data_IF_145890886389
#
_entry.id   IF_145890886389
#
_cell.length_a   1.000
_cell.length_b   1.000
_cell.length_c   1.000
_cell.angle_alpha   90.00
_cell.angle_beta   90.00
_cell.angle_gamma   90.00
#
_symmetry.space_group_name_H-M   'P 1'
#
loop_
_entity.id
_entity.type
_entity.pdbx_description
1 polymer ?
#
# COMPACT_ATOMS: atom_id res chain seq x y z
N UNK A 1 -20.59 -13.64 5.61
CA UNK A 1 -20.21 -14.69 5.83
C UNK A 1 -19.72 -14.88 7.05
N UNK A 2 -19.79 -15.64 7.89
CA UNK A 2 -19.73 -15.77 9.34
C UNK A 2 -18.50 -16.65 10.05
N UNK A 3 -17.83 -16.63 10.98
CA UNK A 3 -16.75 -17.68 11.07
C UNK A 3 -15.46 -17.61 10.31
N UNK A 4 -14.82 -18.69 10.61
CA UNK A 4 -13.21 -18.55 10.24
C UNK A 4 -13.09 -18.55 8.77
N UNK A 5 -14.11 -18.72 7.76
CA UNK A 5 -14.31 -18.16 6.77
C UNK A 5 -13.50 -16.23 5.94
N UNK A 6 -13.87 -15.48 6.23
CA UNK A 6 -13.53 -14.26 6.86
C UNK A 6 -11.75 -14.03 6.83
N UNK A 7 -11.42 -15.17 7.87
CA UNK A 7 -10.19 -15.27 7.93
C UNK A 7 -9.31 -15.71 6.97
N UNK A 8 -9.89 -17.07 6.63
CA UNK A 8 -9.02 -17.15 5.27
C UNK A 8 -8.65 -16.63 4.25
N UNK A 9 -10.00 -15.49 3.83
CA UNK A 9 -10.29 -15.11 2.67
C UNK A 9 -8.85 -13.41 2.69
N UNK A 10 -8.89 -13.69 4.13
CA UNK A 10 -7.71 -12.43 4.27
C UNK A 10 -6.37 -12.69 4.69
N UNK A 11 -5.68 -13.85 4.44
CA UNK A 11 -4.35 -14.63 4.46
C UNK A 11 -3.62 -13.09 3.37
N UNK A 12 -2.49 -12.87 3.64
CA UNK A 12 -1.78 -12.96 5.13
C UNK A 12 -2.05 -11.80 6.18
N UNK A 13 -3.26 -11.26 5.64
CA UNK A 13 -4.06 -10.03 6.76
C UNK A 13 -4.79 -10.41 7.41
N UNK A 14 -5.05 -11.64 8.60
CA UNK A 14 -6.18 -12.21 9.40
C UNK A 14 -6.21 -11.22 10.28
N UNK A 15 -4.91 -10.33 10.60
CA UNK A 15 -5.36 -9.38 11.97
C UNK A 15 -6.27 -8.17 11.03
N UNK A 16 -6.03 -7.90 10.09
CA UNK A 16 -7.01 -6.79 9.80
C UNK A 16 -8.93 -7.34 9.78
N UNK A 17 -8.98 -8.26 10.76
CA UNK A 17 -9.99 -8.75 10.53
C UNK A 17 -11.42 -7.72 10.74
N UNK A 18 -12.96 -7.71 10.66
CA UNK A 18 -13.62 -6.92 11.63
C UNK A 18 -14.89 -7.48 11.02
N UNK A 19 -16.02 -7.82 12.21
CA UNK A 19 -16.75 -8.95 12.31
C UNK A 19 -17.81 -8.39 11.34
N UNK A 20 -19.17 -9.22 11.09
CA UNK A 20 -19.96 -9.10 9.65
C UNK A 20 -20.80 -7.88 10.41
N UNK A 21 -21.22 -7.74 11.66
CA UNK A 21 -21.63 -6.33 11.75
C UNK A 21 -21.59 -5.09 11.38
N UNK A 22 -19.94 -4.80 11.35
CA UNK A 22 -18.80 -3.79 11.14
C UNK A 22 -19.40 -3.77 9.48
N UNK A 23 -19.77 -5.07 8.78
CA UNK A 23 -19.49 -5.10 7.08
C UNK A 23 -18.08 -5.49 6.82
N UNK A 24 -17.93 -6.66 7.87
CA UNK A 24 -16.45 -7.00 7.79
C UNK A 24 -15.44 -5.83 7.34
N UNK A 25 -14.06 -6.06 6.87
CA UNK A 25 -12.96 -5.41 6.10
C UNK A 25 -13.44 -3.99 5.64
N UNK A 26 -13.98 -4.48 4.20
CA UNK A 26 -14.71 -3.39 4.09
C UNK A 26 -15.32 -2.30 4.48
N UNK A 27 -16.78 -2.45 5.51
CA UNK A 27 -17.28 -2.06 6.23
C UNK A 27 -16.62 -1.12 6.92
N UNK A 28 -15.35 -1.55 7.33
CA UNK A 28 -14.60 -0.52 8.12
C UNK A 28 -13.36 -0.24 7.49
N UNK A 29 -13.21 -0.39 6.41
CA UNK A 29 -12.41 0.67 5.73
C UNK A 29 -13.05 2.07 5.67
N UNK A 30 -11.70 3.28 5.89
CA UNK A 30 -12.04 4.65 5.77
C UNK A 30 -12.97 4.72 7.07
N UNK A 31 -13.47 3.82 8.21
CA UNK A 31 -13.75 4.36 9.58
C UNK A 31 -12.76 3.96 10.44
N UNK A 32 -12.47 3.01 10.57
CA UNK A 32 -11.20 2.27 11.07
C UNK A 32 -10.04 1.84 11.13
N UNK A 33 -9.28 1.75 11.40
CA UNK A 33 -7.62 1.40 10.88
C UNK A 33 -7.59 -0.25 10.43
N UNK A 34 -7.49 -0.40 9.43
CA UNK A 34 -7.40 -1.77 8.47
C UNK A 34 -6.07 -2.51 8.55
N UNK A 35 -5.01 -1.73 8.25
CA UNK A 35 -3.76 -1.98 8.17
C UNK A 35 -2.59 -1.24 8.37
N UNK A 36 -2.27 -1.42 9.38
CA UNK A 36 -1.22 -0.91 10.71
C UNK A 36 0.34 -1.47 10.23
N UNK A 37 0.57 -2.39 9.76
CA UNK A 37 1.89 -3.04 9.92
C UNK A 37 2.49 -3.09 8.62
N UNK A 38 1.75 -2.45 7.53
CA UNK A 38 2.74 -2.22 6.44
C UNK A 38 2.62 -3.89 5.79
N UNK A 39 2.08 -4.77 6.30
CA UNK A 39 2.49 -5.64 5.32
C UNK A 39 1.97 -5.69 3.65
N UNK A 40 1.25 -5.17 3.15
CA UNK A 40 0.86 -5.08 2.46
C UNK A 40 1.82 -4.54 1.36
N UNK A 41 3.06 -4.10 1.54
CA UNK A 41 4.28 -3.23 1.01
C UNK A 41 4.90 -4.37 0.59
N UNK A 42 4.69 -6.01 1.16
CA UNK A 42 5.61 -7.10 -0.21
C UNK A 42 4.93 -7.44 -1.22
N UNK A 43 3.32 -7.31 -1.14
CA UNK A 43 2.63 -7.34 -2.58
C UNK A 43 3.12 -5.83 -3.34
N UNK A 44 2.86 -5.38 -2.81
CA UNK A 44 2.57 -3.86 -3.39
C UNK A 44 4.46 -3.76 -3.96
N UNK A 45 5.05 -3.85 -3.31
CA UNK A 45 6.81 -3.90 -4.27
C UNK A 45 7.27 -5.07 -5.05
N UNK A 46 6.79 -5.99 -4.26
CA UNK A 46 6.89 -7.02 -4.95
C UNK A 46 5.77 -7.18 -7.19
N UNK A 47 4.93 -6.51 -6.75
CA UNK A 47 4.24 -6.16 -8.13
C UNK A 47 4.64 -5.60 -8.75
N UNK A 48 5.84 -4.19 -8.17
CA UNK A 48 6.53 -3.14 -9.39
C UNK A 48 7.68 -3.38 -9.86
N UNK A 49 8.24 -4.35 -8.83
CA UNK A 49 9.65 -5.21 -9.72
C UNK A 49 9.77 -5.51 -10.87
N UNK A 50 8.67 -6.22 -11.56
CA UNK A 50 8.61 -6.49 -12.94
C UNK A 50 8.18 -5.78 -13.71
N UNK A 51 7.95 -4.07 -13.46
CA UNK A 51 7.42 -2.91 -14.15
C UNK A 51 8.73 -2.00 -13.65
N UNK A 52 9.71 -1.77 -13.06
CA UNK A 52 10.57 -1.27 -12.73
C UNK A 52 11.42 -1.11 -13.88
N UNK A 53 12.29 -0.21 -14.38
CA UNK A 53 13.06 0.14 -15.28
C UNK A 53 14.49 0.35 -14.24
N UNK A 54 15.62 -0.08 -15.02
CA UNK A 54 16.77 0.24 -13.66
C UNK A 54 16.81 1.77 -13.51
N UNK A 55 16.86 2.16 -12.41
CA UNK A 55 16.77 3.41 -12.21
C UNK A 55 15.70 3.88 -11.36
N UNK A 56 14.80 3.55 -11.42
CA UNK A 56 13.59 3.51 -10.90
C UNK A 56 13.58 4.02 -9.48
N UNK A 57 12.62 5.30 -8.95
CA UNK A 57 12.90 5.67 -7.64
C UNK A 57 11.13 5.37 -6.95
N UNK A 58 11.41 4.66 -5.71
CA UNK A 58 9.93 4.59 -5.33
C UNK A 58 9.71 5.39 -3.83
N UNK A 59 9.25 6.20 -3.96
CA UNK A 59 9.24 6.86 -2.83
C UNK A 59 8.08 6.65 -1.86
N UNK A 60 8.43 6.19 -0.36
CA UNK A 60 7.99 5.62 0.33
C UNK A 60 7.00 6.51 1.51
N UNK A 61 5.51 6.59 1.50
CA UNK A 61 5.08 7.83 2.62
C UNK A 61 5.36 7.35 3.71
N UNK A 62 5.56 6.13 4.52
CA UNK A 62 6.04 5.75 5.75
C UNK A 62 6.63 4.45 5.98
N UNK A 63 7.75 4.31 6.77
CA UNK A 63 8.82 2.89 7.17
C UNK A 63 9.34 2.39 5.59
N UNK A 64 9.90 3.86 5.10
CA UNK A 64 10.69 3.05 3.74
C UNK A 64 11.78 1.84 3.75
N UNK A 65 12.61 1.40 4.76
CA UNK A 65 13.08 0.64 5.00
C UNK A 65 12.13 -0.87 4.89
N UNK A 66 10.93 -0.56 5.30
CA UNK A 66 9.95 -2.42 5.50
C UNK A 66 9.64 -2.36 3.70
N UNK A 67 9.07 -1.55 2.78
CA UNK A 67 9.47 -1.94 1.31
C UNK A 67 10.82 -2.16 0.56
N UNK A 68 11.67 -1.20 1.32
CA UNK A 68 13.56 -2.07 0.71
C UNK A 68 13.33 -3.41 1.00
N UNK A 69 13.50 -3.93 1.74
CA UNK A 69 13.39 -5.43 2.06
C UNK A 69 12.39 -6.18 0.74
N UNK A 70 11.89 -5.31 0.28
CA UNK A 70 11.31 -6.77 -1.10
C UNK A 70 11.64 -5.99 -2.75
N UNK A 71 12.31 -4.56 -2.65
CA UNK A 71 12.94 -4.24 -3.67
C UNK A 71 13.68 -4.78 -4.47
N UNK A 72 14.04 -5.32 -5.91
CA UNK A 72 15.06 -5.53 -6.35
C UNK A 72 16.10 -4.29 -6.54
N UNK A 73 17.34 -4.57 -7.00
CA UNK A 73 18.42 -3.80 -7.30
C UNK A 73 18.13 -2.49 -8.13
N UNK A 74 17.84 -2.51 -9.59
CA UNK A 74 17.23 -1.72 -10.02
C UNK A 74 15.91 -0.83 -9.23
N UNK A 75 15.61 -0.73 -8.37
CA UNK A 75 14.61 0.10 -7.94
C UNK A 75 15.54 0.36 -6.48
N UNK A 76 15.42 2.08 -6.12
CA UNK A 76 16.29 2.86 -5.38
C UNK A 76 14.40 3.25 -4.50
N UNK A 77 14.57 2.81 -2.93
CA UNK A 77 13.65 2.97 -1.93
C UNK A 77 14.12 4.44 -1.39
N UNK A 78 12.80 5.37 -1.54
CA UNK A 78 13.51 6.92 -0.76
C UNK A 78 12.08 7.08 0.13
N UNK A 79 12.93 7.86 1.11
CA UNK A 79 11.85 8.05 2.38
C UNK A 79 10.73 9.03 2.06
N UNK A 80 9.85 9.29 1.41
CA UNK A 80 9.16 10.76 0.98
C UNK A 80 8.89 11.57 2.33
N UNK A 81 9.38 11.27 3.50
CA UNK A 81 9.05 12.57 4.80
C UNK A 81 10.14 13.30 4.75
N UNK A 82 11.64 12.84 4.20
CA UNK A 82 12.57 13.49 4.01
C UNK A 82 13.17 13.93 2.63
N UNK A 83 12.73 13.10 1.59
CA UNK A 83 13.31 12.93 0.22
C UNK A 83 12.19 13.41 -0.60
N UNK A 84 10.86 14.05 -0.46
CA UNK A 84 9.97 14.64 -1.21
C UNK A 84 10.34 15.84 -2.14
N UNK A 85 11.11 16.47 -2.17
CA UNK A 85 11.47 17.53 -3.01
C UNK A 85 12.41 17.11 -3.91
N UNK A 86 13.06 15.62 -3.81
CA UNK A 86 13.68 15.19 -5.12
C UNK A 86 12.88 14.16 -6.13
N UNK A 87 11.83 13.70 -5.47
CA UNK A 87 10.61 12.99 -6.34
C UNK A 87 10.29 14.27 -7.61
N UNK A 88 10.51 13.09 -8.83
CA UNK A 88 10.38 13.79 -10.57
C UNK A 88 9.05 13.11 -10.96
N UNK A 89 8.51 13.76 -12.20
CA UNK A 89 7.33 12.96 -13.00
C UNK A 89 8.24 11.80 -13.21
N UNK A 90 7.55 10.56 -13.47
CA UNK A 90 7.63 9.06 -13.71
C UNK A 90 7.94 8.10 -12.47
N UNK A 91 8.72 8.89 -11.49
CA UNK A 91 8.79 8.15 -9.86
C UNK A 91 7.75 7.24 -9.32
N UNK A 92 7.51 6.70 -8.57
CA UNK A 92 6.90 5.95 -8.32
C UNK A 92 6.35 6.29 -6.63
N UNK A 93 5.44 6.34 -6.08
CA UNK A 93 5.01 6.93 -4.75
C UNK A 93 3.96 5.90 -3.85
N UNK A 94 4.86 5.04 -3.05
CA UNK A 94 4.10 3.87 -2.19
C UNK A 94 3.32 4.62 -0.83
N UNK A 95 2.09 4.26 -0.54
CA UNK A 95 1.39 4.68 0.26
C UNK A 95 0.42 3.79 0.97
N UNK A 96 0.20 3.60 2.31
CA UNK A 96 -0.72 3.09 2.94
C UNK A 96 -2.22 4.06 3.00
N UNK A 97 -3.28 3.44 3.37
CA UNK A 97 -4.74 3.85 3.45
C UNK A 97 -4.80 4.02 5.24
N UNK A 98 -4.26 4.14 5.53
CA UNK A 98 -4.50 4.01 7.37
C UNK A 98 -4.28 5.79 7.37
N UNK A 99 -5.37 6.43 8.25
CA UNK A 99 -5.61 7.65 8.44
C UNK A 99 -5.84 8.39 6.67
N UNK A 100 -6.08 7.92 5.98
CA UNK A 100 -6.51 8.03 4.47
C UNK A 100 -5.42 8.90 4.30
N UNK A 101 -4.10 8.82 4.00
CA UNK A 101 -3.29 9.30 3.84
C UNK A 101 -2.64 9.41 2.01
N UNK A 102 -3.45 7.88 1.40
CA UNK A 102 -3.86 7.63 -0.05
C UNK A 102 -4.00 9.23 -0.55
N UNK A 103 -5.64 9.89 -0.02
CA UNK A 103 -6.51 10.66 -0.60
C UNK A 103 -5.49 12.32 0.04
N UNK A 104 -4.38 12.22 0.16
CA UNK A 104 -3.67 13.68 0.67
C UNK A 104 -2.80 14.12 -0.14
N UNK A 105 -2.21 13.35 -0.92
CA UNK A 105 -1.57 13.43 -2.18
C UNK A 105 -1.52 12.55 -3.31
N UNK A 106 -1.43 12.97 -4.64
CA UNK A 106 -1.46 11.94 -5.76
C UNK A 106 -2.67 11.06 -5.69
N UNK A 107 -3.75 12.29 -4.55
CA UNK A 107 -5.24 11.86 -4.79
C UNK A 107 -6.29 11.33 -6.32
N UNK A 108 -5.76 11.71 -7.34
CA UNK A 108 -6.22 12.03 -8.68
C UNK A 108 -5.67 10.98 -8.95
N UNK A 109 -4.22 10.86 -8.95
CA UNK A 109 -3.56 9.78 -9.85
C UNK A 109 -4.32 8.14 -9.63
N UNK A 110 -4.50 7.44 -10.69
CA UNK A 110 -4.61 5.87 -10.65
C UNK A 110 -3.51 5.22 -10.01
N UNK A 111 -4.28 4.51 -9.28
CA UNK A 111 -3.62 3.48 -8.95
C UNK A 111 -2.60 2.36 -9.45
N UNK A 112 -1.19 2.59 -9.97
CA UNK A 112 -0.77 0.96 -10.88
C UNK A 112 -0.43 0.20 -10.29
N UNK A 113 -0.56 -0.03 -8.74
CA UNK A 113 -0.61 -1.57 -8.00
C UNK A 113 -1.53 -1.21 -6.72
N UNK A 114 -2.51 -1.97 -6.48
CA UNK A 114 -3.15 -1.73 -5.05
C UNK A 114 -3.18 -3.42 -4.44
N UNK A 115 -3.08 -3.06 -3.29
CA UNK A 115 -2.92 -4.24 -2.77
C UNK A 115 -4.53 -4.17 -1.59
N UNK A 116 -5.45 -4.94 -1.69
CA UNK A 116 -6.86 -4.56 -1.18
C UNK A 116 -7.31 -6.11 -1.06
N UNK A 117 -7.84 -6.20 0.24
CA UNK A 117 -8.87 -7.32 0.64
C UNK A 117 -10.09 -7.03 0.90
N UNK A 118 -11.04 -7.94 0.15
CA UNK A 118 -12.80 -7.80 0.45
C UNK A 118 -13.15 -6.08 0.77
N UNK A 119 -12.51 -5.53 -0.48
CA UNK A 119 -13.39 -4.10 -0.11
C UNK A 119 -12.16 -3.12 0.46
N UNK A 120 -11.81 -3.18 1.32
CA UNK A 120 -10.82 -2.75 1.77
C UNK A 120 -9.29 -2.61 1.01
N UNK A 121 -8.92 -1.07 0.85
CA UNK A 121 -7.53 -1.05 0.23
C UNK A 121 -6.57 -0.87 1.35
N UNK A 122 -5.38 -1.49 1.42
CA UNK A 122 -4.51 -1.37 2.35
C UNK A 122 -2.86 -0.17 1.79
N UNK A 123 -2.79 -0.78 0.97
CA UNK A 123 -1.91 0.61 0.30
C UNK A 123 -1.70 0.38 -1.56
N UNK A 124 -1.07 0.97 -2.05
CA UNK A 124 -1.61 1.93 -3.31
C UNK A 124 0.22 2.48 -3.81
N UNK A 125 0.26 1.91 -5.22
CA UNK A 125 1.24 2.55 -5.35
C UNK A 125 0.87 3.52 -6.67
N UNK A 126 1.28 4.84 -6.74
CA UNK A 126 0.83 5.73 -7.54
C UNK A 126 1.87 6.15 -8.66
N UNK A 127 2.21 6.30 -9.69
CA UNK A 127 3.35 7.33 -10.99
C UNK A 127 3.10 8.61 -10.71
N UNK A 128 4.04 9.30 -10.33
CA UNK A 128 3.80 10.85 -10.27
C UNK A 128 3.56 11.57 -11.84
N UNK A 129 2.70 11.74 -12.21
CA UNK A 129 2.30 13.16 -13.71
C UNK A 129 3.78 13.72 -14.12
#
# INVERSE_FOLDING_TARGET
>A
MFGILPIVQLHPYQYAYYNQFTGGVGGAFRNYETEYWLTCYREAVLGLNPLAEPGTQLFVRREAYIAAYYAETGITIRDFRTEQNEMRSGDYYLVNTRSNEDLRFLDDQPAVIEVARNGAIFCLIKQVP
#
